data_IF_523285227319
#
_entry.id   IF_523285227319
#
_cell.length_a   1.000
_cell.length_b   1.000
_cell.length_c   1.000
_cell.angle_alpha   90.00
_cell.angle_beta   90.00
_cell.angle_gamma   90.00
#
_symmetry.space_group_name_H-M   'P 1'
#
loop_
_entity.id
_entity.type
_entity.pdbx_description
1 polymer ?
#
# COMPACT_ATOMS: atom_id res chain seq x y z
N UNK A 1 7.99 12.56 10.79
CA UNK A 1 7.69 11.55 12.35
C UNK A 1 7.47 10.05 12.36
N UNK A 2 7.30 9.13 13.18
CA UNK A 2 7.87 7.88 12.91
C UNK A 2 6.03 7.71 12.78
N UNK A 3 5.80 7.28 11.23
CA UNK A 3 4.66 6.87 11.04
C UNK A 3 3.98 5.90 12.60
N UNK A 4 2.70 5.55 12.64
CA UNK A 4 2.40 4.69 13.79
C UNK A 4 0.71 4.13 12.72
N UNK A 5 0.76 2.40 13.71
CA UNK A 5 -0.83 2.04 13.57
C UNK A 5 -1.98 2.99 13.07
N UNK A 6 -1.60 4.18 13.73
CA UNK A 6 -3.18 5.20 13.98
C UNK A 6 -2.82 6.50 13.30
N UNK A 7 -1.19 6.59 13.54
CA UNK A 7 -1.20 7.81 12.21
C UNK A 7 -0.54 7.43 11.25
N UNK A 8 -1.14 7.02 10.02
CA UNK A 8 -0.29 6.37 8.82
C UNK A 8 -0.87 7.80 7.22
N UNK A 9 -0.65 7.60 6.31
CA UNK A 9 -0.63 8.48 5.41
C UNK A 9 -2.02 8.12 4.61
N UNK A 10 -2.76 9.15 4.26
CA UNK A 10 -4.17 8.55 3.70
C UNK A 10 -4.22 7.83 2.22
N UNK A 11 -2.73 7.10 1.41
CA UNK A 11 -2.95 6.41 0.48
C UNK A 11 -2.80 5.01 1.34
N UNK A 12 -2.60 4.99 2.53
CA UNK A 12 -2.63 3.29 3.68
C UNK A 12 -4.34 3.31 3.97
N UNK A 13 -4.81 4.16 4.08
CA UNK A 13 -6.04 4.06 4.94
C UNK A 13 -7.05 2.81 4.05
N UNK A 14 -6.84 2.77 2.67
CA UNK A 14 -7.98 1.45 1.97
C UNK A 14 -6.67 0.01 1.82
N UNK A 15 -5.58 0.12 2.36
CA UNK A 15 -4.48 -0.78 2.52
C UNK A 15 -5.30 -2.24 3.23
N UNK A 16 -5.08 -3.29 3.28
CA UNK A 16 -5.33 -4.19 4.43
C UNK A 16 -4.36 -4.28 5.65
N UNK A 17 -4.71 -4.58 6.41
CA UNK A 17 -3.97 -4.63 8.22
C UNK A 17 -3.06 -4.89 7.77
N UNK A 18 -2.39 -6.30 7.46
CA UNK A 18 -1.19 -6.64 7.09
C UNK A 18 -0.40 -6.22 6.06
N UNK A 19 -0.53 -5.53 5.31
CA UNK A 19 0.05 -4.80 3.84
C UNK A 19 0.26 -3.56 4.53
N UNK A 20 -0.70 -2.89 5.21
CA UNK A 20 -0.39 -1.56 6.06
C UNK A 20 0.70 -1.42 7.08
N UNK A 21 0.44 -2.97 7.98
CA UNK A 21 1.67 -2.58 8.66
C UNK A 21 3.14 -3.27 8.04
N UNK A 22 2.99 -3.67 7.16
CA UNK A 22 4.29 -3.98 6.29
C UNK A 22 5.02 -2.62 6.22
N UNK A 23 4.27 -1.93 5.51
CA UNK A 23 4.50 -0.55 5.14
C UNK A 23 5.07 0.40 5.99
N UNK A 24 3.99 0.66 7.08
CA UNK A 24 4.72 1.19 8.37
C UNK A 24 5.64 0.58 8.74
N UNK A 25 6.39 -0.68 8.72
CA UNK A 25 7.36 -1.15 9.56
C UNK A 25 8.68 -0.35 8.61
N UNK A 26 8.31 -1.14 6.94
CA UNK A 26 9.68 -0.28 6.22
C UNK A 26 10.18 1.16 6.74
N UNK A 27 8.91 1.89 6.20
CA UNK A 27 9.09 3.23 6.15
C UNK A 27 9.51 4.20 7.50
N UNK A 28 9.32 3.50 9.20
CA UNK A 28 10.44 3.43 9.99
C UNK A 28 11.61 3.24 9.66
N UNK A 29 12.59 2.24 9.25
CA UNK A 29 12.88 1.85 8.50
C UNK A 29 13.88 2.87 7.98
N UNK A 30 13.30 3.25 7.15
CA UNK A 30 14.13 4.37 5.82
C UNK A 30 13.97 5.80 6.92
N UNK A 31 12.84 5.73 7.52
CA UNK A 31 13.05 7.53 8.65
C UNK A 31 14.27 7.00 9.23
N UNK A 32 14.68 6.19 10.13
CA UNK A 32 15.61 6.04 10.90
C UNK A 32 16.87 6.19 10.23
N UNK A 33 17.02 5.77 9.28
CA UNK A 33 17.91 5.80 7.80
C UNK A 33 17.80 7.07 7.72
N UNK A 34 17.56 7.94 8.07
CA UNK A 34 17.75 9.58 7.10
C UNK A 34 16.87 10.05 6.07
N UNK A 35 15.77 9.05 5.35
CA UNK A 35 15.55 9.26 4.48
C UNK A 35 14.28 10.14 4.35
N UNK A 36 13.83 10.75 3.35
CA UNK A 36 12.68 11.74 3.04
C UNK A 36 11.46 11.06 3.84
N UNK A 37 10.46 11.48 4.23
CA UNK A 37 9.52 10.96 4.39
C UNK A 37 8.27 10.92 3.63
N UNK A 38 8.13 11.16 2.04
CA UNK A 38 7.71 11.16 1.47
C UNK A 38 8.28 10.29 0.77
N UNK A 39 9.77 9.81 -0.21
CA UNK A 39 10.17 8.54 -0.35
C UNK A 39 10.06 7.88 0.77
N UNK A 40 10.33 7.63 2.04
CA UNK A 40 10.11 6.51 2.66
C UNK A 40 8.19 6.12 2.50
N UNK A 41 7.76 6.58 2.84
CA UNK A 41 6.29 6.18 2.39
C UNK A 41 5.75 5.59 1.12
N UNK A 42 6.69 6.21 0.01
CA UNK A 42 6.70 5.40 -1.96
C UNK A 42 7.15 4.30 -2.03
N UNK A 43 8.00 4.00 -1.20
CA UNK A 43 9.33 3.24 -1.02
C UNK A 43 8.64 2.15 -0.47
N UNK A 44 8.19 2.17 1.07
CA UNK A 44 7.22 1.52 1.85
C UNK A 44 6.08 0.95 0.84
N UNK A 45 5.30 1.65 0.53
CA UNK A 45 3.62 0.69 -0.24
C UNK A 45 4.60 0.34 -1.71
N UNK A 46 5.16 0.39 -1.98
CA UNK A 46 5.65 -0.48 -3.44
C UNK A 46 6.31 -1.67 -2.30
N UNK A 47 6.83 -1.71 -1.69
CA UNK A 47 7.43 -3.02 -1.00
C UNK A 47 6.24 -3.52 -0.29
N UNK A 48 5.17 -3.23 -0.05
CA UNK A 48 4.22 -3.65 0.93
C UNK A 48 3.04 -4.73 -0.13
N UNK A 49 2.96 -3.59 -0.80
CA UNK A 49 1.60 -3.96 -2.44
C UNK A 49 2.94 -5.54 -3.03
N UNK A 50 4.36 -5.32 -3.43
CA UNK A 50 4.45 -6.91 -3.57
C UNK A 50 4.49 -7.67 -2.92
N UNK A 51 4.90 -7.71 -1.75
CA UNK A 51 4.99 -8.67 -0.74
C UNK A 51 3.25 -9.24 -0.56
N UNK A 52 2.20 -8.45 -0.60
CA UNK A 52 0.65 -8.47 -0.74
C UNK A 52 0.82 -9.78 -1.78
N UNK A 53 0.93 -8.81 -3.04
CA UNK A 53 1.23 -9.62 -4.32
C UNK A 53 1.59 -10.79 -4.70
N UNK A 54 3.13 -10.78 -3.63
CA UNK A 54 3.84 -12.38 -4.29
C UNK A 54 2.94 -13.58 -2.97
N UNK A 55 2.03 -13.27 -1.71
CA UNK A 55 1.67 -14.04 -0.60
C UNK A 55 -0.06 -14.44 -1.57
N UNK A 56 -0.36 -13.75 -2.86
CA UNK A 56 -1.76 -14.37 -2.83
C UNK A 56 -2.85 -12.98 -2.12
N UNK A 57 -2.06 -12.05 -1.46
CA UNK A 57 -3.04 -10.86 -0.34
C UNK A 57 -3.73 -10.23 -1.09
N UNK A 58 -5.10 -10.19 -0.20
CA UNK A 58 -5.88 -8.86 -0.92
C UNK A 58 -4.93 -7.65 -0.67
N UNK A 59 -4.91 -6.45 -1.65
CA UNK A 59 -4.23 -5.35 -1.51
C UNK A 59 -5.07 -4.16 -0.36
N UNK A 60 -6.32 -3.94 -1.08
CA UNK A 60 -7.25 -3.15 -0.95
C UNK A 60 -8.46 -3.62 -0.11
N UNK A 61 -9.39 -2.85 0.93
CA UNK A 61 -10.10 -3.13 1.55
C UNK A 61 -11.17 -3.37 0.41
N UNK A 62 -12.39 -3.90 0.66
CA UNK A 62 -13.85 -3.55 -0.56
C UNK A 62 -14.71 -2.75 -0.44
N UNK A 63 -14.06 -1.57 0.62
CA UNK A 63 -14.82 -0.63 0.64
C UNK A 63 -14.56 0.73 0.12
N UNK A 64 -13.24 0.87 -0.72
CA UNK A 64 -12.69 1.80 -1.60
C UNK A 64 -13.82 2.08 -2.70
N UNK A 65 -13.68 3.79 -3.09
CA UNK A 65 -14.66 3.66 -4.37
C UNK A 65 -13.81 3.41 -5.30
N UNK A 66 -14.21 2.57 -6.41
CA UNK A 66 -13.93 1.56 -7.40
C UNK A 66 -13.71 2.64 -8.38
N UNK A 67 -12.25 2.13 -8.31
CA UNK A 67 -11.14 3.28 -9.31
C UNK A 67 -11.72 2.26 -10.46
N UNK A 68 -12.39 2.78 -11.97
CA UNK A 68 -12.10 2.12 -13.28
C UNK A 68 -11.56 1.26 -13.62
N UNK A 69 -10.38 1.39 -13.14
CA UNK A 69 -9.33 0.48 -13.74
C UNK A 69 -9.23 -0.99 -13.92
N UNK A 70 -10.11 -1.53 -12.89
CA UNK A 70 -10.12 -3.05 -12.84
C UNK A 70 -11.02 -3.50 -13.83
N UNK A 71 -12.35 -2.37 -14.26
CA UNK A 71 -13.14 -2.82 -15.35
C UNK A 71 -12.96 -3.05 -16.36
N UNK A 72 -11.79 -1.95 -17.00
CA UNK A 72 -11.07 -2.09 -18.57
C UNK A 72 -10.56 -3.37 -18.57
N UNK A 73 -9.83 -3.92 -17.76
CA UNK A 73 -8.54 -4.84 -18.04
C UNK A 73 -9.91 -6.23 -18.11
N UNK A 74 -10.93 -6.52 -17.96
CA UNK A 74 -11.73 -8.06 -18.35
C UNK A 74 -12.32 -7.81 -19.48
N UNK A 75 -12.62 -6.63 -19.86
CA UNK A 75 -13.89 -6.50 -21.06
C UNK A 75 -13.07 -7.05 -22.66
N UNK A 76 -11.77 -6.22 -22.50
CA UNK A 76 -10.76 -6.56 -23.71
C UNK A 76 -10.31 -7.87 -23.78
N UNK A 77 -10.67 -8.76 -22.78
CA UNK A 77 -9.83 -10.69 -22.85
C UNK A 77 -11.81 -11.15 -23.57
N UNK A 78 -12.50 -10.45 -23.69
CA UNK A 78 -13.58 -10.95 -24.19
C UNK A 78 -13.97 -10.44 -25.75
N UNK A 79 -12.97 -10.18 -26.47
CA UNK A 79 -13.51 -9.86 -28.02
C UNK A 79 -12.65 -10.75 -28.41
#
# INVERSE_FOLDING_TARGET
MPYTKKEYPASLKNFMAPVRNKAIDIANALLADGNDEQKSIAIATAQAEDWATKRGMKLRKDNAPETKSAKRAKEEAKR
#
